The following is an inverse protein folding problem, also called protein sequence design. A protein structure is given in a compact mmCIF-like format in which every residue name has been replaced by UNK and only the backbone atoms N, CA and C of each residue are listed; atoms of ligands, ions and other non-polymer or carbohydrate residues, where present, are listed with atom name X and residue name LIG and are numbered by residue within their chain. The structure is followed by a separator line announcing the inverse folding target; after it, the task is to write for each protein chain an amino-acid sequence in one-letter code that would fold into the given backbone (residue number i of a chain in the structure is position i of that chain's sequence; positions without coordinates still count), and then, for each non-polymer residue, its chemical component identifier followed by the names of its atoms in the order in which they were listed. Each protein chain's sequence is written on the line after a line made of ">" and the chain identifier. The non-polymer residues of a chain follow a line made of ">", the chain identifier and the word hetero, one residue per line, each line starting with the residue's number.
data_IF_686324209941
#
_entry.id   IF_686324209941
#
_cell.length_a   1.000
_cell.length_b   1.000
_cell.length_c   1.000
_cell.angle_alpha   90.00
_cell.angle_beta   90.00
_cell.angle_gamma   90.00
#
_symmetry.space_group_name_H-M   'P 1'
#
loop_
_entity.id
_entity.type
_entity.pdbx_description
1 polymer ?
#
# COMPACT_ATOMS: atom_id res chain seq x y z
N UNK A 1 -7.15 9.69 -21.44
CA UNK A 1 -7.57 8.67 -20.82
C UNK A 1 -8.51 8.00 -21.44
N UNK A 2 -8.51 6.70 -21.08
CA UNK A 2 -9.53 5.76 -22.09
C UNK A 2 -10.81 5.99 -20.67
N UNK A 3 -11.87 6.50 -21.51
CA UNK A 3 -13.19 7.10 -20.78
C UNK A 3 -13.83 5.41 -20.54
N UNK A 4 -14.09 4.40 -21.20
CA UNK A 4 -14.57 3.46 -21.63
C UNK A 4 -14.18 2.27 -20.19
N UNK A 5 -13.23 2.42 -19.72
CA UNK A 5 -12.62 1.18 -18.92
C UNK A 5 -13.18 0.89 -17.58
N UNK A 6 -13.17 -0.12 -17.13
CA UNK A 6 -14.48 -0.24 -15.90
C UNK A 6 -14.07 0.09 -14.58
N UNK A 7 -14.86 0.89 -13.82
CA UNK A 7 -14.31 1.08 -12.82
C UNK A 7 -13.53 0.34 -11.66
N UNK A 8 -12.43 0.85 -11.31
CA UNK A 8 -11.48 -0.66 -10.55
C UNK A 8 -12.11 -0.49 -8.97
N UNK A 9 -13.04 -1.47 -8.84
CA UNK A 9 -13.77 -1.52 -7.41
C UNK A 9 -12.70 -2.10 -6.44
N UNK A 10 -11.44 -3.18 -6.84
CA UNK A 10 -10.33 -3.25 -5.73
C UNK A 10 -9.30 -2.16 -5.24
N UNK A 11 -9.51 -0.92 -5.89
CA UNK A 11 -8.87 0.06 -5.30
C UNK A 11 -9.93 0.89 -4.01
N UNK A 12 -11.21 0.42 -4.09
CA UNK A 12 -11.79 0.87 -3.19
C UNK A 12 -12.63 0.65 -2.07
N UNK A 13 -12.23 0.76 -0.43
CA UNK A 13 -12.98 -0.10 0.23
C UNK A 13 -14.42 -0.23 0.29
N UNK A 14 -13.92 -2.20 0.53
CA UNK A 14 -15.62 -2.47 0.75
C UNK A 14 -16.73 -2.38 0.79
N UNK A 15 -16.96 -0.71 1.60
CA UNK A 15 -18.14 -0.10 2.11
C UNK A 15 -18.45 0.58 0.72
N UNK A 16 -17.76 1.37 0.12
CA UNK A 16 -18.00 2.23 -1.30
C UNK A 16 -18.44 1.48 -2.30
N UNK A 17 -17.05 -0.11 -2.47
CA UNK A 17 -17.73 -0.68 -3.82
C UNK A 17 -19.20 -1.35 -3.65
N UNK A 18 -19.55 -1.67 -2.26
CA UNK A 18 -21.36 -1.88 -1.86
C UNK A 18 -21.94 -0.64 -2.59
N UNK A 19 -21.96 0.57 -2.47
CA UNK A 19 -22.45 1.75 -2.30
C UNK A 19 -22.54 2.04 -4.22
N UNK A 20 -21.45 1.85 -4.49
CA UNK A 20 -21.40 2.15 -5.76
C UNK A 20 -21.73 0.63 -6.47
N UNK A 21 -22.00 -0.15 -6.37
CA UNK A 21 -22.19 -1.45 -6.87
C UNK A 21 -24.48 -1.64 -6.82
N UNK A 22 -24.32 -0.61 -5.33
CA UNK A 22 -25.85 -0.45 -5.16
C UNK A 22 -26.93 0.52 -6.08
N UNK A 23 -25.89 1.45 -6.61
CA UNK A 23 -26.55 2.49 -7.05
C UNK A 23 -26.21 2.09 -8.61
N UNK A 24 -25.55 1.39 -9.09
CA UNK A 24 -25.76 0.80 -10.62
C UNK A 24 -26.28 -0.58 -10.84
N UNK A 25 -27.26 -0.93 -9.55
CA UNK A 25 -27.87 -1.85 -9.83
C UNK A 25 -27.30 -3.46 -9.78
N UNK A 26 -26.21 -3.57 -9.33
CA UNK A 26 -25.14 -4.25 -9.45
C UNK A 26 -24.38 -4.86 -10.31
N UNK A 27 -24.16 -3.86 -11.65
CA UNK A 27 -23.46 -3.66 -12.49
C UNK A 27 -22.31 -3.38 -11.98
N UNK A 28 -20.99 -3.65 -12.88
CA UNK A 28 -19.91 -2.99 -12.89
C UNK A 28 -19.82 -1.70 -13.55
N UNK A 29 -19.87 -0.05 -13.57
CA UNK A 29 -20.11 0.73 -14.36
C UNK A 29 -18.83 0.93 -14.36
N UNK A 30 -18.37 1.95 -15.69
CA UNK A 30 -17.60 2.52 -16.55
C UNK A 30 -17.26 3.67 -15.16
N UNK A 31 -15.98 4.13 -15.57
CA UNK A 31 -15.27 5.62 -14.83
C UNK A 31 -16.27 6.79 -15.32
N UNK A 32 -16.77 6.59 -16.20
CA UNK A 32 -17.63 7.54 -17.10
C UNK A 32 -18.44 8.05 -16.66
N UNK A 33 -19.55 6.77 -16.10
CA UNK A 33 -20.60 6.89 -15.94
C UNK A 33 -20.50 7.15 -14.31
N UNK A 34 -19.68 6.68 -13.56
CA UNK A 34 -19.07 7.23 -11.93
C UNK A 34 -19.22 8.75 -12.11
N UNK A 35 -18.40 9.19 -13.23
CA UNK A 35 -18.04 10.69 -13.37
C UNK A 35 -19.27 11.58 -13.81
N UNK A 36 -20.76 11.14 -14.17
CA UNK A 36 -21.50 11.53 -14.62
C UNK A 36 -22.44 11.84 -13.45
N UNK A 37 -22.42 11.04 -12.14
CA UNK A 37 -22.82 11.27 -11.14
C UNK A 37 -22.69 12.39 -10.23
N UNK A 38 -23.22 13.72 -9.97
CA UNK A 38 -23.21 14.75 -9.34
C UNK A 38 -22.96 14.91 -7.83
N UNK A 39 -21.86 15.59 -7.02
CA UNK A 39 -21.87 14.93 -5.80
C UNK A 39 -22.87 14.64 -4.88
N UNK A 40 -23.79 15.94 -5.32
CA UNK A 40 -25.01 16.12 -4.44
C UNK A 40 -26.28 14.41 -4.35
N UNK A 41 -25.72 13.95 -5.51
CA UNK A 41 -26.27 12.50 -5.50
C UNK A 41 -25.49 11.30 -4.62
N UNK A 42 -24.48 11.43 -5.09
CA UNK A 42 -23.58 10.40 -4.22
C UNK A 42 -23.75 10.76 -2.35
N UNK A 43 -23.71 11.82 -2.51
CA UNK A 43 -24.01 12.55 -0.75
C UNK A 43 -25.61 12.14 -0.52
N UNK A 44 -26.48 11.89 -1.33
CA UNK A 44 -27.86 11.17 -1.40
C UNK A 44 -27.79 9.86 -0.94
N UNK A 45 -26.57 8.96 -1.72
CA UNK A 45 -26.70 7.63 -1.54
C UNK A 45 -26.49 7.18 -0.14
N UNK A 46 -27.01 5.94 0.57
CA UNK A 46 -26.90 5.83 1.62
C UNK A 46 -25.82 4.89 1.87
N UNK A 47 -24.94 5.42 2.85
CA UNK A 47 -23.32 4.50 2.88
C UNK A 47 -22.27 5.71 2.22
N UNK A 48 -22.85 6.04 1.50
CA UNK A 48 -21.79 6.96 0.50
C UNK A 48 -21.82 9.08 1.49
N UNK A 49 -20.77 9.13 2.58
CA UNK A 49 -20.70 10.05 3.18
C UNK A 49 -19.36 11.73 2.36
N UNK A 50 -18.81 12.39 2.75
CA UNK A 50 -18.41 12.74 2.49
C UNK A 50 -16.65 12.50 2.21
N UNK A 51 -16.34 11.64 2.78
CA UNK A 51 -15.37 10.91 3.45
C UNK A 51 -15.37 9.53 1.89
N UNK A 52 -16.42 9.19 1.82
CA UNK A 52 -16.52 8.53 0.63
C UNK A 52 -16.32 8.48 -0.84
N UNK A 53 -16.74 10.03 -0.97
CA UNK A 53 -17.04 11.00 -2.17
C UNK A 53 -15.16 11.41 -2.62
N UNK A 54 -14.71 11.63 -1.55
CA UNK A 54 -13.14 11.98 -1.77
C UNK A 54 -12.82 10.91 -2.39
N UNK A 55 -12.56 9.59 -2.22
CA UNK A 55 -12.19 8.44 -2.57
C UNK A 55 -12.36 7.84 -3.46
N UNK A 56 -13.89 8.39 -4.21
CA UNK A 56 -14.51 7.92 -5.36
C UNK A 56 -13.79 9.18 -6.33
N UNK A 57 -13.33 10.54 -5.43
CA UNK A 57 -12.81 11.61 -6.53
C UNK A 57 -11.44 10.94 -7.20
N UNK A 58 -10.36 9.90 -6.02
CA UNK A 58 -9.22 10.22 -6.18
C UNK A 58 -9.02 8.75 -6.81
N UNK A 59 -9.63 8.03 -7.22
CA UNK A 59 -9.66 6.96 -7.85
C UNK A 59 -10.29 7.50 -9.90
N UNK A 60 -11.46 8.32 -9.77
CA UNK A 60 -11.96 9.05 -11.14
C UNK A 60 -10.62 9.74 -11.53
N UNK A 61 -10.51 10.74 -10.81
CA UNK A 61 -8.98 11.41 -11.33
C UNK A 61 -7.82 11.00 -10.67
N UNK A 62 -7.02 10.13 -11.59
CA UNK A 62 -5.25 9.71 -11.47
C UNK A 62 -5.23 11.37 -10.91
N UNK A 63 -4.68 11.88 -9.92
CA UNK A 63 -4.47 12.85 -9.71
C UNK A 63 -3.64 13.22 -10.48
N UNK A 64 -3.91 14.73 -11.21
CA UNK A 64 -2.87 15.70 -11.28
C UNK A 64 -2.83 16.56 -9.83
N UNK A 65 -2.10 16.17 -8.58
CA UNK A 65 -1.97 17.11 -7.67
C UNK A 65 -2.51 18.26 -7.28
N UNK A 66 -3.90 18.17 -6.67
CA UNK A 66 -4.45 19.34 -6.15
C UNK A 66 -4.03 19.48 -5.39
N UNK A 67 -2.64 20.40 -5.78
CA UNK A 67 -1.88 21.06 -4.27
C UNK A 67 -2.75 22.42 -4.43
N UNK A 68 -3.58 22.78 -3.09
CA UNK A 68 -3.48 24.15 -2.88
C UNK A 68 -2.49 24.97 -3.25
N UNK A 69 -2.24 25.99 -4.24
CA UNK A 69 -1.50 26.74 -4.97
C UNK A 69 -0.54 26.21 -5.87
N UNK A 70 -0.55 26.99 -7.41
CA UNK A 70 0.28 26.96 -8.20
C UNK A 70 1.74 26.40 -7.94
N UNK A 71 1.59 25.28 -7.99
CA UNK A 71 2.99 24.16 -7.91
C UNK A 71 3.47 24.92 -9.47
N UNK A 72 4.97 25.44 -9.75
CA UNK A 72 5.42 25.39 -11.16
C UNK A 72 5.67 24.82 -11.66
N UNK A 73 4.74 24.70 -13.05
CA UNK A 73 5.38 23.35 -14.05
C UNK A 73 7.03 23.11 -13.80
N UNK A 74 7.27 22.08 -13.24
CA UNK A 74 8.70 21.88 -13.14
C UNK A 74 9.18 21.27 -14.85
N UNK A 75 9.86 22.01 -15.11
CA UNK A 75 10.38 21.74 -16.44
C UNK A 75 11.01 20.35 -16.12
N UNK A 76 11.15 19.83 -17.89
CA UNK A 76 11.84 18.37 -18.26
C UNK A 76 12.86 18.18 -17.01
N UNK A 77 13.57 19.02 -17.39
CA UNK A 77 15.19 18.88 -16.31
C UNK A 77 14.54 19.06 -15.05
N UNK A 78 14.39 19.66 -14.55
CA UNK A 78 13.99 19.41 -13.12
C UNK A 78 13.05 18.18 -12.68
N UNK A 79 12.28 17.55 -13.56
CA UNK A 79 11.59 15.99 -13.68
C UNK A 79 12.49 14.84 -13.36
N UNK A 80 13.40 15.37 -14.00
CA UNK A 80 14.51 14.38 -14.60
C UNK A 80 15.88 14.55 -13.50
N UNK A 81 16.14 15.21 -12.80
CA UNK A 81 16.94 15.79 -11.90
C UNK A 81 16.23 15.14 -10.38
N UNK A 82 14.70 15.45 -10.50
CA UNK A 82 13.65 14.94 -9.27
C UNK A 82 14.11 13.29 -8.91
N UNK A 83 13.72 12.29 -10.69
CA UNK A 83 13.85 11.00 -10.71
C UNK A 83 14.72 10.64 -10.37
N UNK A 84 16.21 11.14 -10.59
CA UNK A 84 17.64 11.13 -10.39
C UNK A 84 17.60 10.70 -8.84
N UNK A 85 17.28 11.69 -8.07
CA UNK A 85 17.16 12.07 -6.47
C UNK A 85 16.49 10.80 -6.02
N UNK A 86 15.54 10.43 -6.17
CA UNK A 86 14.40 9.38 -5.96
C UNK A 86 15.09 8.25 -6.13
N UNK A 87 15.62 7.83 -7.21
CA UNK A 87 16.77 6.65 -7.86
C UNK A 87 17.94 6.44 -6.59
N UNK A 88 18.64 7.95 -6.05
CA UNK A 88 19.51 7.46 -5.38
C UNK A 88 18.98 7.34 -4.01
N UNK A 89 17.83 7.93 -3.15
CA UNK A 89 17.39 7.50 -2.14
C UNK A 89 16.85 6.21 -1.49
N UNK A 90 16.41 5.83 -3.04
CA UNK A 90 15.95 4.12 -3.02
C UNK A 90 17.10 3.19 -3.23
N UNK A 91 18.17 3.64 -4.21
CA UNK A 91 19.74 2.83 -3.60
C UNK A 91 20.15 2.80 -2.25
N UNK A 92 20.50 4.02 -1.65
CA UNK A 92 20.25 4.38 0.34
C UNK A 92 19.61 3.43 0.95
N UNK A 93 18.62 3.86 0.61
CA UNK A 93 17.63 2.94 1.82
C UNK A 93 17.53 1.20 1.41
N UNK A 94 18.03 0.92 0.14
CA UNK A 94 18.16 -0.72 -0.23
C UNK A 94 19.86 -0.87 0.75
N UNK A 95 20.79 -0.10 0.38
CA UNK A 95 21.78 -0.14 1.09
C UNK A 95 21.64 -0.49 2.45
N UNK A 96 21.07 0.80 3.35
CA UNK A 96 21.44 0.68 4.93
C UNK A 96 20.11 -0.85 5.36
N UNK A 97 19.28 -1.05 4.55
CA UNK A 97 18.73 -2.40 4.62
C UNK A 97 19.77 -3.65 4.72
N UNK A 98 20.35 -3.34 3.91
CA UNK A 98 21.31 -5.15 3.76
C UNK A 98 22.55 -4.93 4.35
N UNK A 99 22.86 -3.76 5.18
CA UNK A 99 24.04 -3.40 5.69
C UNK A 99 23.35 -3.99 7.38
N UNK A 100 22.33 -3.62 7.66
CA UNK A 100 21.47 -3.71 8.62
C UNK A 100 21.37 -5.14 9.05
N UNK A 101 20.78 -5.63 7.89
CA UNK A 101 20.38 -7.24 8.08
C UNK A 101 21.70 -8.40 7.94
N UNK A 102 22.66 -7.88 7.42
CA UNK A 102 24.09 -8.02 7.69
C UNK A 102 24.91 -7.80 9.01
N UNK A 103 24.52 -7.03 9.25
CA UNK A 103 25.07 -6.68 10.78
C UNK A 103 24.00 -7.48 12.10
N UNK A 104 22.77 -8.09 11.93
CA UNK A 104 22.12 -8.86 13.00
C UNK A 104 22.75 -10.43 12.56
N UNK A 105 22.98 -10.63 11.65
CA UNK A 105 23.49 -12.08 11.75
C UNK A 105 25.06 -12.54 12.23
N UNK A 106 26.12 -11.60 12.08
CA UNK A 106 27.01 -11.75 12.57
C UNK A 106 27.42 -11.91 14.13
N UNK A 107 26.21 -11.42 14.82
CA UNK A 107 26.41 -11.63 16.52
C UNK A 107 26.06 -13.10 17.28
N UNK A 108 25.43 -13.99 16.18
CA UNK A 108 25.20 -15.00 17.05
C UNK A 108 25.84 -15.79 17.21
N UNK A 109 27.19 -16.14 16.61
CA UNK A 109 28.29 -17.05 16.95
C UNK A 109 29.27 -17.16 17.28
N UNK A 110 29.07 -15.70 18.44
CA UNK A 110 30.38 -15.99 19.24
C UNK A 110 30.55 -16.35 20.60
N UNK A 111 29.56 -16.86 21.23
CA UNK A 111 28.72 -17.07 22.55
C UNK A 111 28.79 -18.72 22.54
N UNK A 112 28.88 -19.94 21.39
CA UNK A 112 29.58 -21.31 21.98
C UNK A 112 30.75 -21.51 22.14
N UNK A 113 31.13 -21.38 23.44
CA UNK A 113 32.77 -21.87 23.73
C UNK A 113 32.51 -21.77 25.40
N UNK A 114 32.18 -22.41 26.12
CA UNK A 114 31.84 -23.10 27.46
C UNK A 114 31.39 -24.32 27.62
N UNK A 115 32.12 -25.28 27.14
CA UNK A 115 32.35 -26.49 28.57
C UNK A 115 31.14 -26.76 29.89
N UNK A 116 30.43 -27.79 29.27
CA UNK A 116 30.96 -29.03 30.34
C UNK A 116 30.46 -30.58 30.21
N UNK A 117 30.73 -31.79 29.97
CA UNK A 117 31.35 -33.15 29.83
C UNK A 117 30.13 -33.70 31.21
N UNK A 118 29.10 -34.67 30.16
CA UNK A 118 28.80 -35.52 31.01
C UNK A 118 29.99 -36.29 31.02
N UNK A 119 29.52 -37.63 32.94
CA UNK A 119 28.24 -38.10 32.51
C UNK A 119 27.69 -39.07 33.61
N UNK A 120 27.11 -40.03 33.16
CA UNK A 120 26.04 -41.55 34.25
C UNK A 120 25.13 -41.60 35.15
N UNK A 121 24.63 -41.98 35.50
CA UNK A 121 24.11 -43.15 36.13
C UNK A 121 22.84 -43.76 35.47
N UNK A 122 22.87 -44.72 35.13
CA UNK A 122 22.35 -46.27 36.14
C UNK A 122 20.19 -45.72 35.79
N UNK A 123 19.44 -46.35 34.32
CA UNK A 123 19.64 -48.24 34.28
C UNK A 123 18.41 -48.52 35.38
N UNK A 124 16.94 -48.61 34.99
CA UNK A 124 16.21 -49.82 35.08
C UNK A 124 15.83 -49.90 36.76
N UNK A 125 14.60 -50.16 36.64
CA UNK A 125 13.80 -51.26 36.94
C UNK A 125 12.35 -51.05 37.42
N UNK A 126 11.67 -51.49 36.58
CA UNK A 126 10.23 -52.51 37.05
C UNK A 126 8.77 -51.45 37.35
N UNK A 127 7.85 -51.77 36.57
CA UNK A 127 6.83 -52.79 36.40
C UNK A 127 5.67 -52.88 37.45
N UNK A 128 4.50 -52.71 36.80
CA UNK A 128 3.08 -53.09 37.09
C UNK A 128 2.48 -52.56 38.29
#
# INVERSE_FOLDING_TARGET
>A
MQQDEFFPLDAIPPRVRRAILQEFQGRRPTVQEVAQISDRHWLATPEVGPSTLEKIHEVLQPQPYQGDGALPKMTDAELLARLESLQEELRSIRHILKTRIGKTSGKLLRNQGRMRSFPDEEAGLRSV
#
